data_IF_914277007430
#
_entry.id   IF_914277007430
#
_cell.length_a   1.000
_cell.length_b   1.000
_cell.length_c   1.000
_cell.angle_alpha   90.00
_cell.angle_beta   90.00
_cell.angle_gamma   90.00
#
_symmetry.space_group_name_H-M   'P 1'
#
loop_
_entity.id
_entity.type
_entity.pdbx_description
1 polymer ?
#
# COMPACT_ATOMS: atom_id res chain seq x y z
N UNK A 1 -10.64 7.27 -15.35
CA UNK A 1 -9.87 6.09 -16.10
C UNK A 1 -10.98 5.29 -15.93
N UNK A 2 -11.86 4.30 -15.02
CA UNK A 2 -12.62 3.49 -14.92
C UNK A 2 -13.95 4.21 -15.93
N UNK A 3 -14.68 5.14 -15.47
CA UNK A 3 -15.77 5.98 -16.38
C UNK A 3 -15.67 5.75 -17.72
N UNK A 4 -14.64 6.13 -18.75
CA UNK A 4 -14.01 6.51 -19.55
C UNK A 4 -13.50 5.34 -20.24
N UNK A 5 -12.61 4.04 -19.88
CA UNK A 5 -12.88 2.13 -20.01
C UNK A 5 -14.54 1.48 -20.21
N UNK A 6 -15.59 2.30 -19.46
CA UNK A 6 -16.41 1.82 -19.41
C UNK A 6 -17.64 2.38 -20.80
N UNK A 7 -17.22 3.92 -20.63
CA UNK A 7 -18.05 4.50 -21.73
C UNK A 7 -17.50 4.32 -23.63
N UNK A 8 -16.24 4.00 -23.58
CA UNK A 8 -15.53 3.46 -24.83
C UNK A 8 -15.24 1.96 -25.13
N UNK A 9 -15.94 1.04 -24.28
CA UNK A 9 -16.21 -0.10 -24.15
C UNK A 9 -14.85 -0.87 -24.38
N UNK A 10 -13.79 -0.71 -23.64
CA UNK A 10 -12.39 -0.93 -23.61
C UNK A 10 -11.91 -1.35 -21.80
N UNK A 11 -10.67 -1.87 -21.89
CA UNK A 11 -9.88 -1.70 -20.88
C UNK A 11 -9.21 -0.67 -20.45
N UNK A 12 -9.23 -0.33 -18.63
CA UNK A 12 -8.51 0.80 -18.53
C UNK A 12 -6.96 0.95 -18.84
N UNK A 13 -6.69 -0.23 -19.12
CA UNK A 13 -5.08 -0.23 -19.38
C UNK A 13 -5.53 0.26 -21.08
N UNK A 14 -6.38 -0.10 -21.66
CA UNK A 14 -6.46 0.56 -23.65
C UNK A 14 -6.68 2.23 -23.02
N UNK A 15 -7.64 2.23 -22.13
CA UNK A 15 -7.55 4.19 -22.23
C UNK A 15 -6.05 4.88 -21.77
N UNK A 16 -5.36 3.91 -20.97
CA UNK A 16 -4.02 4.32 -20.42
C UNK A 16 -2.87 4.80 -21.39
N UNK A 17 -2.83 3.60 -22.56
CA UNK A 17 -2.12 3.37 -23.63
C UNK A 17 -2.85 4.75 -24.91
N UNK A 18 -3.86 4.96 -24.63
CA UNK A 18 -4.62 6.00 -25.89
C UNK A 18 -3.79 7.31 -24.90
N UNK A 19 -4.43 7.64 -24.11
CA UNK A 19 -4.43 8.92 -23.31
C UNK A 19 -3.31 9.37 -23.01
N UNK A 20 -2.10 8.53 -22.88
CA UNK A 20 -0.57 8.36 -22.65
C UNK A 20 0.12 8.54 -23.82
N UNK A 21 -0.73 7.90 -25.20
CA UNK A 21 -0.12 7.76 -26.41
C UNK A 21 1.61 6.93 -26.49
N UNK A 22 1.32 5.85 -25.71
CA UNK A 22 2.00 4.57 -25.59
C UNK A 22 2.75 4.38 -26.90
N UNK A 23 4.09 4.28 -26.88
CA UNK A 23 4.95 3.80 -28.20
C UNK A 23 4.68 2.47 -28.49
N UNK A 24 4.55 1.88 -29.56
CA UNK A 24 5.01 0.41 -29.47
C UNK A 24 3.20 -0.36 -29.34
N UNK A 25 2.48 0.15 -29.03
CA UNK A 25 1.00 -0.53 -29.08
C UNK A 25 0.47 -0.33 -29.64
N UNK A 26 -0.25 -1.53 -30.60
CA UNK A 26 -0.51 -1.65 -31.70
C UNK A 26 -2.48 -1.70 -31.58
N UNK A 27 -3.24 -0.35 -31.29
CA UNK A 27 -4.27 -0.39 -31.55
C UNK A 27 -5.26 0.23 -32.07
N UNK A 28 -6.29 -0.06 -32.50
CA UNK A 28 -7.01 0.51 -34.03
C UNK A 28 -7.58 1.80 -33.93
N UNK A 29 -7.20 2.53 -35.43
CA UNK A 29 -7.60 4.03 -34.92
C UNK A 29 -9.28 4.24 -34.25
N UNK A 30 -10.07 3.39 -34.60
CA UNK A 30 -11.51 3.40 -33.93
C UNK A 30 -11.43 3.16 -32.88
N UNK A 31 -10.47 2.53 -32.18
CA UNK A 31 -10.51 1.94 -30.47
C UNK A 31 -10.06 3.36 -29.69
N UNK A 32 -9.06 3.95 -30.71
CA UNK A 32 -8.26 5.20 -29.90
C UNK A 32 -9.36 6.44 -29.69
N UNK A 33 -9.80 6.91 -31.23
CA UNK A 33 -10.57 7.82 -31.38
C UNK A 33 -12.52 7.57 -30.22
N UNK A 34 -12.59 6.26 -30.44
CA UNK A 34 -13.85 6.04 -29.34
C UNK A 34 -13.39 6.24 -27.78
N UNK A 35 -12.12 6.17 -27.19
CA UNK A 35 -11.29 6.88 -26.52
C UNK A 35 -11.46 7.98 -26.02
N UNK A 36 -10.93 8.88 -26.84
CA UNK A 36 -10.47 10.27 -26.60
C UNK A 36 -12.02 10.98 -27.05
N UNK A 37 -13.02 10.59 -27.45
CA UNK A 37 -14.39 10.56 -27.63
C UNK A 37 -14.83 10.81 -26.13
N UNK A 38 -14.48 9.85 -25.79
CA UNK A 38 -15.35 8.99 -24.15
C UNK A 38 -14.71 10.17 -23.08
N UNK A 39 -13.60 10.29 -23.52
CA UNK A 39 -12.67 11.70 -22.36
C UNK A 39 -13.30 12.81 -22.30
N UNK A 40 -13.24 13.06 -23.87
CA UNK A 40 -14.01 14.73 -23.76
C UNK A 40 -15.23 14.91 -23.15
N UNK A 41 -16.08 13.73 -23.70
CA UNK A 41 -17.11 13.66 -22.76
C UNK A 41 -17.40 13.41 -21.53
N UNK A 42 -16.75 13.01 -20.82
CA UNK A 42 -16.28 13.39 -19.27
C UNK A 42 -15.88 14.28 -19.09
N UNK A 43 -15.71 15.16 -19.68
CA UNK A 43 -14.72 16.60 -19.25
C UNK A 43 -13.27 15.86 -18.43
N UNK A 44 -12.88 14.93 -19.30
CA UNK A 44 -11.17 14.68 -18.65
C UNK A 44 -10.58 15.60 -19.98
N UNK A 45 -10.05 16.57 -19.09
CA UNK A 45 -8.94 17.65 -19.54
C UNK A 45 -7.84 17.09 -19.33
N UNK A 46 -6.80 15.97 -20.22
CA UNK A 46 -5.45 15.68 -19.98
C UNK A 46 -4.56 16.86 -19.56
N UNK A 47 -3.88 16.62 -18.99
CA UNK A 47 -2.66 17.71 -18.68
C UNK A 47 -1.80 17.56 -20.02
N UNK A 48 -1.96 18.71 -20.51
CA UNK A 48 -1.28 19.42 -21.62
C UNK A 48 -0.69 18.25 -22.58
N UNK A 49 -1.50 17.81 -23.46
CA UNK A 49 -0.89 17.15 -24.71
C UNK A 49 -0.36 17.96 -26.08
N UNK A 50 -0.30 18.70 -25.42
CA UNK A 50 0.00 20.28 -26.50
C UNK A 50 1.75 20.60 -26.52
N UNK A 51 2.12 19.81 -25.27
CA UNK A 51 3.32 20.53 -25.01
C UNK A 51 4.94 19.68 -25.63
N UNK A 52 4.18 18.18 -25.71
CA UNK A 52 4.74 17.16 -26.22
C UNK A 52 5.17 17.29 -27.96
N UNK A 53 4.95 18.34 -28.30
CA UNK A 53 4.89 18.31 -30.06
C UNK A 53 6.54 18.88 -30.19
N UNK A 54 7.48 18.79 -29.65
CA UNK A 54 9.06 19.10 -29.72
C UNK A 54 9.74 17.85 -29.72
N UNK A 55 10.54 17.42 -30.71
CA UNK A 55 11.29 16.15 -31.14
C UNK A 55 12.34 16.36 -29.74
N UNK A 56 12.34 15.98 -29.01
CA UNK A 56 13.67 15.19 -27.64
C UNK A 56 14.94 15.35 -29.33
N UNK A 57 15.51 16.90 -28.89
CA UNK A 57 16.62 16.31 -29.54
C UNK A 57 18.26 16.06 -28.86
N UNK A 58 18.27 15.38 -29.57
CA UNK A 58 19.58 14.19 -29.06
C UNK A 58 20.50 14.64 -28.05
N UNK A 59 20.37 13.90 -26.78
CA UNK A 59 21.28 13.95 -25.74
C UNK A 59 22.43 13.45 -26.44
N UNK A 60 23.44 14.78 -26.48
CA UNK A 60 24.87 14.66 -27.37
C UNK A 60 25.07 15.66 -26.91
N UNK A 61 26.10 15.03 -25.56
CA UNK A 61 27.69 15.90 -24.92
C UNK A 61 27.43 17.30 -24.03
N UNK A 62 28.33 16.78 -23.21
CA UNK A 62 29.00 17.95 -21.91
C UNK A 62 28.28 17.67 -20.83
N UNK A 63 28.75 17.62 -19.72
CA UNK A 63 28.90 17.63 -18.01
C UNK A 63 29.40 19.68 -18.26
N UNK A 64 27.93 20.12 -18.08
CA UNK A 64 28.04 21.14 -16.99
C UNK A 64 26.97 22.09 -17.92
N UNK A 65 25.66 22.25 -17.87
CA UNK A 65 24.84 22.84 -18.21
C UNK A 65 23.93 22.71 -18.81
N UNK A 66 22.88 21.34 -18.79
CA UNK A 66 21.60 21.08 -19.47
C UNK A 66 21.16 22.31 -18.86
N UNK A 67 20.07 22.02 -20.58
CA UNK A 67 19.42 23.39 -20.62
C UNK A 67 18.44 22.90 -19.53
N UNK A 68 17.67 23.62 -18.52
CA UNK A 68 16.76 23.62 -17.72
C UNK A 68 15.76 23.42 -18.14
N UNK A 69 14.85 22.49 -17.95
CA UNK A 69 13.54 22.12 -18.00
C UNK A 69 12.98 22.95 -17.14
N UNK A 70 12.28 24.09 -17.91
CA UNK A 70 11.79 25.09 -16.90
C UNK A 70 10.44 24.42 -16.04
N UNK A 71 10.20 24.49 -15.22
CA UNK A 71 9.06 23.67 -14.57
C UNK A 71 10.09 21.91 -13.63
N UNK A 72 10.80 22.04 -13.96
CA UNK A 72 10.98 20.84 -13.20
C UNK A 72 12.40 20.86 -12.25
N UNK A 73 11.84 21.14 -11.21
CA UNK A 73 12.65 21.36 -10.04
C UNK A 73 13.55 20.54 -8.82
N UNK A 74 13.72 19.41 -9.71
CA UNK A 74 14.58 18.46 -8.94
C UNK A 74 14.41 17.36 -9.02
N UNK A 75 15.29 15.96 -8.79
CA UNK A 75 14.90 14.37 -8.41
C UNK A 75 15.32 14.04 -7.39
N UNK A 76 13.98 13.08 -6.83
CA UNK A 76 13.88 12.92 -5.67
C UNK A 76 14.19 11.25 -6.04
N UNK A 77 14.69 11.02 -4.91
CA UNK A 77 15.57 9.29 -4.78
C UNK A 77 14.46 8.90 -3.94
N UNK A 78 14.00 7.22 -4.23
CA UNK A 78 13.59 6.38 -3.59
C UNK A 78 14.08 4.71 -3.49
N UNK A 79 14.66 4.85 -2.75
CA UNK A 79 15.17 3.16 -2.20
C UNK A 79 14.16 2.40 -1.29
N UNK A 80 13.86 1.33 -2.01
CA UNK A 80 13.15 0.27 -1.31
C UNK A 80 13.89 -1.02 -1.64
N UNK A 81 13.46 -2.00 -0.15
CA UNK A 81 14.44 -3.32 -0.47
C UNK A 81 13.70 -4.36 -1.26
N UNK A 82 12.21 -4.24 -1.88
CA UNK A 82 11.47 -5.77 -1.78
C UNK A 82 10.53 -4.65 -2.77
N UNK A 83 10.34 -5.59 -4.09
CA UNK A 83 9.46 -4.83 -5.18
C UNK A 83 8.55 -6.16 -5.42
N UNK A 84 9.22 -6.99 -5.34
CA UNK A 84 8.29 -8.18 -5.90
C UNK A 84 7.58 -9.03 -4.60
N UNK A 85 7.28 -8.65 -4.14
CA UNK A 85 7.26 -9.73 -2.96
C UNK A 85 5.24 -9.03 -2.65
N UNK A 86 5.20 -8.29 -2.83
CA UNK A 86 3.73 -7.74 -2.13
C UNK A 86 3.08 -6.33 -3.15
N UNK A 87 2.02 -5.99 -3.37
CA UNK A 87 2.35 -4.69 -3.91
C UNK A 87 2.05 -3.21 -3.22
N UNK A 88 2.46 -3.64 -2.26
CA UNK A 88 2.63 -2.28 -1.12
C UNK A 88 3.52 -1.26 -1.56
N UNK A 89 4.69 -1.93 -1.57
CA UNK A 89 5.74 -1.03 -2.73
C UNK A 89 5.47 0.10 -3.76
N UNK A 90 4.60 -0.72 -4.54
CA UNK A 90 4.15 -0.11 -5.69
C UNK A 90 3.40 1.05 -5.78
N UNK A 91 2.73 0.51 -4.43
CA UNK A 91 1.66 1.88 -4.31
C UNK A 91 2.00 2.66 -3.43
N UNK A 92 3.17 2.45 -2.96
CA UNK A 92 3.53 3.97 -2.46
C UNK A 92 4.57 4.86 -3.01
N UNK A 93 5.12 3.73 -4.07
CA UNK A 93 6.08 4.71 -4.97
C UNK A 93 5.10 5.50 -5.63
N UNK A 94 3.69 4.35 -6.05
CA UNK A 94 2.75 5.34 -7.48
C UNK A 94 2.19 6.69 -6.56
N UNK A 95 2.53 6.59 -5.00
CA UNK A 95 2.02 7.85 -4.35
C UNK A 95 2.91 9.11 -4.06
N UNK A 96 4.06 8.31 -4.31
CA UNK A 96 5.31 9.70 -4.21
C UNK A 96 5.28 9.98 -5.51
N UNK A 97 5.22 8.93 -6.63
CA UNK A 97 5.25 9.57 -8.00
C UNK A 97 4.40 10.92 -8.28
N UNK A 98 3.20 10.36 -8.23
CA UNK A 98 2.13 11.40 -7.81
C UNK A 98 2.21 12.72 -7.63
N UNK A 99 2.58 12.74 -6.56
CA UNK A 99 3.05 14.09 -5.41
C UNK A 99 4.22 14.38 -6.01
N UNK A 100 4.82 13.62 -6.20
CA UNK A 100 6.66 14.21 -7.17
C UNK A 100 6.04 15.00 -8.26
N UNK A 101 5.15 14.15 -9.25
CA UNK A 101 4.98 14.56 -10.82
C UNK A 101 4.20 16.34 -10.28
N UNK A 102 3.50 16.18 -9.15
CA UNK A 102 2.35 17.49 -9.28
C UNK A 102 3.34 18.78 -8.58
N UNK A 103 4.45 18.37 -7.68
CA UNK A 103 5.83 19.45 -7.41
C UNK A 103 6.68 19.89 -8.21
N UNK A 104 6.01 19.15 -9.63
CA UNK A 104 7.37 19.67 -10.62
C UNK A 104 8.70 19.16 -10.63
N UNK A 105 8.62 17.44 -9.95
CA UNK A 105 9.94 16.62 -9.72
C UNK A 105 9.62 15.60 -10.16
N UNK A 106 10.79 14.50 -10.54
CA UNK A 106 10.78 13.30 -11.06
C UNK A 106 11.45 12.22 -9.91
N UNK A 107 10.49 11.22 -9.90
CA UNK A 107 11.05 10.18 -9.21
C UNK A 107 12.03 8.98 -10.01
N UNK A 108 13.21 8.93 -9.03
CA UNK A 108 14.34 7.69 -9.71
C UNK A 108 14.13 6.48 -8.50
N UNK A 109 13.71 5.14 -8.78
CA UNK A 109 13.64 3.90 -7.62
C UNK A 109 15.09 3.05 -7.75
N UNK A 110 15.15 3.09 -6.85
CA UNK A 110 16.09 1.73 -6.74
C UNK A 110 16.07 0.69 -5.76
N UNK A 111 15.50 -0.34 -6.43
CA UNK A 111 15.47 -1.72 -5.23
C UNK A 111 16.69 -2.01 -4.94
N UNK A 112 17.16 -2.25 -3.52
CA UNK A 112 18.26 -2.36 -2.85
C UNK A 112 18.29 -4.03 -2.35
N UNK A 113 17.34 -5.08 -2.33
CA UNK A 113 17.08 -6.21 -1.55
C UNK A 113 17.36 -6.55 0.00
N UNK A 114 17.56 -5.23 0.33
CA UNK A 114 17.93 -5.50 1.68
C UNK A 114 20.00 -5.68 1.48
N UNK A 115 20.33 -5.72 0.49
CA UNK A 115 21.72 -6.33 0.76
C UNK A 115 22.36 -5.49 1.31
N UNK A 116 23.54 -5.37 1.89
CA UNK A 116 24.60 -4.31 2.63
C UNK A 116 25.27 -3.92 1.95
N UNK A 117 26.18 -4.82 1.13
CA UNK A 117 26.79 -4.25 -0.26
C UNK A 117 26.09 -3.50 -0.99
N UNK A 118 24.99 -3.70 -1.72
CA UNK A 118 24.42 -3.13 -2.64
C UNK A 118 23.68 -1.77 -2.51
N UNK A 119 23.33 -1.79 -1.10
CA UNK A 119 22.11 -0.58 -0.23
C UNK A 119 23.27 0.62 -0.71
N UNK A 120 24.30 0.69 0.35
CA UNK A 120 25.08 1.55 -0.03
C UNK A 120 25.38 2.32 -1.98
N UNK A 121 25.92 1.44 -2.34
CA UNK A 121 25.80 1.78 -3.86
C UNK A 121 25.00 2.29 -4.57
N UNK A 122 23.71 1.39 -4.26
CA UNK A 122 22.34 2.04 -4.92
C UNK A 122 22.09 3.42 -4.90
N UNK A 123 22.03 3.87 -3.10
CA UNK A 123 22.44 5.05 -2.77
C UNK A 123 22.79 5.94 -3.42
N UNK A 124 24.34 5.69 -3.56
CA UNK A 124 25.16 6.18 -3.61
C UNK A 124 25.11 6.53 -5.19
N UNK A 125 24.49 5.84 -6.27
CA UNK A 125 24.53 6.11 -7.83
C UNK A 125 23.19 6.83 -7.87
N UNK A 126 21.88 6.73 -6.76
CA UNK A 126 20.90 8.02 -6.89
C UNK A 126 21.27 9.28 -6.88
N UNK A 127 22.39 9.63 -5.44
CA UNK A 127 23.10 10.96 -4.81
C UNK A 127 24.23 11.42 -6.56
N UNK A 128 24.76 10.63 -6.88
CA UNK A 128 25.14 11.12 -8.24
C UNK A 128 24.69 11.48 -8.88
N UNK A 129 23.84 11.19 -9.31
CA UNK A 129 22.45 11.79 -10.22
C UNK A 129 22.00 12.67 -9.76
N UNK A 130 22.70 13.42 -8.70
CA UNK A 130 21.93 14.21 -8.23
C UNK A 130 20.46 14.54 -7.49
N UNK A 131 20.20 14.04 -7.07
CA UNK A 131 18.74 13.33 -6.74
C UNK A 131 18.48 14.39 -4.95
N UNK A 132 17.87 15.77 -5.01
CA UNK A 132 18.10 16.38 -4.14
C UNK A 132 16.73 16.06 -2.48
N UNK A 133 16.59 14.99 -2.68
CA UNK A 133 16.31 13.97 -1.23
C UNK A 133 15.87 12.72 -1.93
N UNK A 134 15.81 11.89 -0.59
CA UNK A 134 15.62 10.62 -0.56
C UNK A 134 14.60 9.51 0.28
N UNK A 135 13.63 9.42 -0.31
CA UNK A 135 12.63 8.25 0.28
C UNK A 135 13.29 6.85 0.65
N UNK A 136 13.27 6.77 1.71
CA UNK A 136 14.33 4.87 1.95
C UNK A 136 12.88 3.76 2.88
N UNK A 137 12.69 3.23 1.78
CA UNK A 137 11.46 2.27 2.56
C UNK A 137 11.71 0.70 2.53
N UNK A 138 11.32 0.36 3.92
CA UNK A 138 10.88 -1.01 3.90
C UNK A 138 9.87 -1.79 3.78
N UNK A 139 9.94 -3.17 2.96
CA UNK A 139 8.29 -4.02 2.34
C UNK A 139 7.67 -3.82 3.64
N UNK A 140 8.80 -3.77 5.22
CA UNK A 140 7.57 -4.77 6.57
C UNK A 140 7.88 -3.38 7.34
N UNK A 141 6.94 -2.76 7.61
CA UNK A 141 6.58 -1.87 8.82
C UNK A 141 7.52 -2.60 9.91
N UNK A 142 8.71 -2.44 10.23
CA UNK A 142 9.70 -2.27 11.56
C UNK A 142 10.73 -0.86 12.24
N UNK A 143 10.91 -0.79 13.35
CA UNK A 143 11.83 -0.14 13.63
C UNK A 143 13.67 -0.91 12.87
N UNK A 144 14.08 -0.12 12.54
CA UNK A 144 15.96 -0.11 11.77
C UNK A 144 16.53 0.74 12.25
N UNK A 145 17.96 -0.50 12.31
CA UNK A 145 19.25 0.97 12.53
C UNK A 145 19.80 1.25 11.68
N UNK A 146 19.62 2.60 11.34
CA UNK A 146 19.59 3.08 10.17
C UNK A 146 21.27 2.72 9.34
N UNK A 147 21.61 2.77 8.35
CA UNK A 147 23.18 2.45 8.01
C UNK A 147 23.54 3.96 8.41
N UNK A 148 24.57 4.07 8.69
CA UNK A 148 25.45 4.97 8.75
C UNK A 148 25.35 5.87 7.81
N UNK A 149 25.58 5.29 6.75
CA UNK A 149 25.90 6.31 5.08
C UNK A 149 24.63 7.24 5.18
N UNK A 150 23.19 6.82 5.52
CA UNK A 150 22.35 7.76 5.83
C UNK A 150 22.69 9.66 6.40
N UNK A 151 23.20 9.33 7.53
CA UNK A 151 23.30 9.97 8.55
C UNK A 151 24.43 10.65 7.55
N UNK A 152 25.03 10.44 6.79
CA UNK A 152 26.13 11.11 6.38
C UNK A 152 25.58 12.03 5.06
N UNK A 153 24.33 11.65 4.76
CA UNK A 153 23.58 12.04 3.43
C UNK A 153 23.66 13.69 3.70
N UNK A 154 24.13 14.99 2.48
CA UNK A 154 23.73 16.13 2.74
C UNK A 154 22.34 16.78 2.31
N UNK A 155 21.52 15.52 1.92
CA UNK A 155 20.39 15.88 1.13
C UNK A 155 19.12 15.09 2.66
N UNK A 156 17.92 15.91 2.16
CA UNK A 156 16.75 15.45 3.38
C UNK A 156 16.50 13.71 3.11
N UNK A 157 16.78 13.53 3.74
CA UNK A 157 16.18 12.10 3.86
C UNK A 157 14.83 11.33 4.30
N UNK A 158 13.87 10.56 4.54
CA UNK A 158 12.47 10.38 4.99
C UNK A 158 12.43 8.98 4.82
N UNK A 159 11.81 8.18 5.99
CA UNK A 159 11.87 7.12 6.11
C UNK A 159 10.42 6.96 6.00
N UNK A 160 9.76 5.39 5.54
CA UNK A 160 8.58 5.14 4.93
C UNK A 160 8.66 3.78 5.23
N UNK A 161 7.87 3.59 6.01
CA UNK A 161 7.21 1.66 6.44
C UNK A 161 7.84 1.32 7.40
N UNK A 162 9.17 2.47 7.70
CA UNK A 162 10.13 2.13 9.16
C UNK A 162 10.43 3.31 9.76
N UNK A 163 11.26 2.97 11.06
CA UNK A 163 11.45 4.30 11.49
C UNK A 163 12.53 4.10 12.33
N UNK A 164 13.25 4.99 13.06
CA UNK A 164 14.70 5.14 14.06
C UNK A 164 14.04 5.06 15.11
N UNK A 165 15.29 4.08 16.34
CA UNK A 165 14.53 4.58 17.84
C UNK A 165 15.26 5.85 18.20
N UNK A 166 16.30 6.43 17.51
CA UNK A 166 16.66 7.93 17.45
C UNK A 166 16.34 9.03 17.22
N UNK A 167 14.54 8.75 16.74
CA UNK A 167 13.90 10.07 15.76
C UNK A 167 15.04 11.00 14.92
N UNK A 168 16.06 10.36 14.88
CA UNK A 168 17.11 10.91 13.46
C UNK A 168 16.19 11.46 12.23
N UNK A 169 14.98 10.85 11.66
CA UNK A 169 14.62 11.36 10.51
C UNK A 169 12.78 11.29 10.34
N UNK A 170 12.40 11.82 9.53
CA UNK A 170 10.98 11.94 9.58
C UNK A 170 10.86 10.80 8.77
N UNK A 171 9.28 10.02 9.81
CA UNK A 171 9.00 8.69 9.37
C UNK A 171 7.41 8.49 9.02
N UNK A 172 6.98 7.96 8.41
CA UNK A 172 5.46 7.43 8.17
C UNK A 172 5.13 6.31 8.32
N UNK A 173 4.35 5.60 9.13
CA UNK A 173 3.93 4.02 9.21
C UNK A 173 2.76 3.96 9.54
N UNK A 174 2.16 2.30 8.79
CA UNK A 174 0.89 2.29 8.82
C UNK A 174 0.42 2.37 10.77
N UNK A 175 -1.35 2.83 11.11
CA UNK A 175 -1.81 3.17 12.01
C UNK A 175 -2.12 1.25 12.66
N UNK A 176 -1.70 0.12 12.64
CA UNK A 176 -1.72 -1.24 12.59
C UNK A 176 -2.51 -1.61 13.63
N UNK A 177 -2.34 -0.96 14.96
CA UNK A 177 -2.99 -1.64 16.59
C UNK A 177 -4.73 -0.24 16.09
N UNK A 178 -4.63 0.39 15.40
CA UNK A 178 -5.85 1.01 15.58
C UNK A 178 -6.66 0.62 14.00
N UNK A 179 -5.93 0.05 13.44
CA UNK A 179 -6.49 -0.79 11.91
C UNK A 179 -7.06 -1.94 12.16
N UNK A 180 -6.22 -3.00 12.94
CA UNK A 180 -6.83 -3.99 13.76
C UNK A 180 -8.04 -4.12 14.72
N UNK A 181 -7.93 -2.74 15.43
CA UNK A 181 -8.81 -2.75 16.39
C UNK A 181 -10.34 -2.05 15.78
N UNK A 182 -10.11 -1.73 14.68
CA UNK A 182 -11.39 -1.24 13.81
C UNK A 182 -12.06 -2.07 13.10
N UNK A 183 -10.86 -2.98 12.73
CA UNK A 183 -11.67 -4.82 11.91
C UNK A 183 -12.26 -5.46 13.32
N UNK A 184 -11.70 -5.32 14.09
CA UNK A 184 -12.81 -6.61 15.38
C UNK A 184 -14.08 -5.46 15.59
N UNK A 185 -13.31 -4.18 15.74
CA UNK A 185 -14.68 -3.44 16.59
C UNK A 185 -16.15 -3.53 15.28
N UNK A 186 -16.05 -3.76 14.22
CA UNK A 186 -17.09 -3.76 12.97
C UNK A 186 -17.14 -5.04 13.44
N UNK A 187 -16.92 -6.26 13.79
CA UNK A 187 -17.10 -7.89 13.96
C UNK A 187 -18.12 -7.53 15.09
N UNK A 188 -17.60 -7.13 16.32
CA UNK A 188 -18.26 -6.89 17.33
C UNK A 188 -19.67 -6.12 17.68
N UNK A 189 -19.50 -5.01 16.34
CA UNK A 189 -21.25 -4.14 16.07
C UNK A 189 -21.96 -4.86 15.49
N UNK A 190 -21.47 -5.75 14.82
CA UNK A 190 -22.30 -6.74 14.21
C UNK A 190 -23.10 -8.13 15.26
N UNK A 191 -22.33 -7.85 16.06
CA UNK A 191 -23.24 -8.99 17.15
C UNK A 191 -22.21 -10.14 17.56
N UNK A 192 -21.34 -9.95 16.67
CA UNK A 192 -20.09 -11.15 16.98
C UNK A 192 -19.16 -11.14 17.94
N UNK A 193 -19.12 -12.12 19.20
CA UNK A 193 -19.06 -11.96 20.39
C UNK A 193 -17.89 -13.49 20.31
N UNK A 194 -18.18 -14.37 19.58
CA UNK A 194 -16.79 -15.24 19.14
C UNK A 194 -15.96 -15.13 17.97
N UNK A 195 -15.18 -14.51 17.77
CA UNK A 195 -14.36 -13.84 16.78
C UNK A 195 -13.02 -14.25 16.77
N UNK A 196 -12.64 -15.43 15.96
CA UNK A 196 -11.04 -15.71 15.55
C UNK A 196 -10.07 -14.61 14.73
N UNK A 197 -8.97 -14.17 15.03
CA UNK A 197 -7.96 -14.08 14.17
C UNK A 197 -7.10 -14.74 13.25
N UNK A 198 -6.36 -14.58 12.45
CA UNK A 198 -5.60 -14.95 11.36
C UNK A 198 -4.77 -14.44 11.39
N UNK A 199 -3.51 -14.43 11.93
CA UNK A 199 -2.27 -13.52 11.65
C UNK A 199 -1.51 -13.84 11.00
N UNK A 200 -0.36 -13.04 10.39
CA UNK A 200 1.06 -13.00 9.57
C UNK A 200 1.70 -13.58 10.91
N UNK A 201 3.25 -13.66 10.38
CA UNK A 201 4.32 -14.17 10.54
C UNK A 201 4.57 -13.60 12.41
N UNK A 202 4.90 -14.49 13.31
CA UNK A 202 5.17 -13.55 14.99
C UNK A 202 5.83 -12.57 15.21
N UNK A 203 6.70 -13.02 14.36
CA UNK A 203 7.82 -12.32 14.23
C UNK A 203 8.17 -10.76 13.78
N UNK A 204 6.91 -10.26 13.29
CA UNK A 204 6.48 -9.21 12.34
C UNK A 204 5.90 -8.26 13.22
N UNK A 205 6.15 -6.80 12.97
CA UNK A 205 5.61 -5.87 13.85
C UNK A 205 3.99 -5.79 13.13
N UNK A 206 4.11 -6.05 11.62
CA UNK A 206 2.13 -5.52 11.55
C UNK A 206 1.45 -6.89 12.18
N UNK A 207 2.34 -8.00 12.49
CA UNK A 207 1.22 -9.36 12.80
C UNK A 207 0.87 -8.45 13.94
N UNK A 208 2.13 -8.44 14.94
CA UNK A 208 1.61 -7.61 16.43
C UNK A 208 1.11 -6.96 16.77
N UNK A 209 1.05 -5.84 16.06
CA UNK A 209 -0.04 -4.81 16.10
C UNK A 209 -1.09 -5.19 15.97
N UNK A 210 -1.39 -5.88 14.91
CA UNK A 210 -3.10 -5.70 14.50
C UNK A 210 -3.38 -7.18 15.32
N UNK A 211 -2.60 -7.82 16.03
CA UNK A 211 -2.92 -8.71 16.95
C UNK A 211 -3.22 -7.63 18.53
N UNK A 212 -2.71 -6.74 18.67
CA UNK A 212 -2.45 -5.76 19.66
C UNK A 212 -4.03 -5.27 19.61
N UNK A 213 -4.42 -4.80 18.37
CA UNK A 213 -5.78 -4.28 18.32
C UNK A 213 -6.94 -4.91 18.40
N UNK A 214 -6.45 -5.97 17.73
CA UNK A 214 -8.00 -7.11 17.91
C UNK A 214 -7.96 -7.48 19.66
N UNK A 215 -7.06 -7.51 20.17
CA UNK A 215 -7.33 -7.55 21.98
C UNK A 215 -7.91 -6.60 22.05
N UNK A 216 -7.56 -5.82 22.40
CA UNK A 216 -7.97 -4.35 22.87
C UNK A 216 -10.07 -4.11 22.18
N UNK A 217 -9.98 -4.27 21.23
CA UNK A 217 -11.20 -4.17 20.78
C UNK A 217 -12.09 -5.05 21.82
N UNK A 218 -11.60 -6.57 22.00
CA UNK A 218 -11.91 -7.39 22.66
C UNK A 218 -12.28 -7.18 23.90
N UNK A 219 -11.33 -6.62 24.42
CA UNK A 219 -11.11 -5.51 25.95
C UNK A 219 -12.31 -4.49 26.36
N UNK A 220 -12.83 -4.01 25.42
CA UNK A 220 -13.50 -2.68 25.11
C UNK A 220 -14.72 -3.20 25.14
N UNK A 221 -15.38 -4.43 24.67
CA UNK A 221 -16.38 -4.80 24.32
C UNK A 221 -16.57 -6.13 25.33
N UNK A 222 -15.71 -6.41 26.61
CA UNK A 222 -15.84 -7.25 27.45
C UNK A 222 -16.34 -8.58 27.15
N UNK A 223 -15.45 -8.57 26.26
CA UNK A 223 -14.99 -10.21 25.35
C UNK A 223 -14.20 -11.09 25.83
N UNK A 224 -13.68 -12.23 26.91
CA UNK A 224 -13.16 -12.37 27.27
C UNK A 224 -11.63 -12.67 25.48
N UNK A 225 -10.28 -12.84 26.06
CA UNK A 225 -9.25 -13.44 24.93
C UNK A 225 -9.36 -14.79 25.07
N UNK A 226 -9.60 -15.59 24.24
CA UNK A 226 -9.32 -16.73 24.04
C UNK A 226 -8.16 -17.25 23.36
N UNK A 227 -7.08 -17.86 23.21
CA UNK A 227 -5.70 -18.03 22.68
C UNK A 227 -6.29 -19.20 21.58
N UNK A 228 -7.37 -19.97 21.73
CA UNK A 228 -7.73 -20.88 20.86
C UNK A 228 -7.87 -20.58 19.34
N UNK A 229 -8.55 -18.88 19.69
CA UNK A 229 -8.98 -18.43 18.34
C UNK A 229 -8.03 -17.89 17.50
N UNK A 230 -6.71 -17.39 17.94
CA UNK A 230 -5.77 -17.15 17.44
C UNK A 230 -4.89 -17.81 16.70
N UNK A 231 -4.66 -18.00 15.53
CA UNK A 231 -4.20 -18.75 14.96
C UNK A 231 -2.27 -18.11 13.76
N UNK A 232 -1.78 -18.64 14.24
CA UNK A 232 -0.28 -18.16 13.27
C UNK A 232 -0.58 -18.66 11.60
N UNK A 233 -0.33 -17.52 10.85
CA UNK A 233 0.10 -17.83 9.32
C UNK A 233 1.26 -17.02 8.63
N UNK A 234 1.03 -17.04 7.90
CA UNK A 234 2.44 -16.69 6.91
C UNK A 234 2.10 -15.28 5.84
N UNK A 235 0.93 -15.14 5.61
CA UNK A 235 0.57 -14.31 4.58
C UNK A 235 -0.02 -15.01 3.60
N UNK A 236 0.32 -16.19 3.05
CA UNK A 236 -0.65 -16.59 2.19
C UNK A 236 -1.99 -17.24 2.09
N UNK A 237 -2.12 -17.02 1.19
CA UNK A 237 -3.58 -17.44 0.68
C UNK A 237 -3.88 -19.27 1.90
N UNK A 238 -2.26 -20.37 1.06
CA UNK A 238 -2.55 -21.53 2.05
C UNK A 238 -2.61 -21.80 3.15
N UNK A 239 -1.70 -21.18 4.04
CA UNK A 239 -1.89 -20.64 5.47
C UNK A 239 -3.16 -20.35 5.89
N UNK A 240 -3.77 -19.21 5.37
CA UNK A 240 -5.27 -18.86 5.23
C UNK A 240 -6.60 -19.92 5.79
N UNK A 241 -5.80 -20.82 4.51
CA UNK A 241 -6.77 -22.30 4.12
C UNK A 241 -6.72 -23.12 5.27
N UNK A 242 -5.41 -23.55 5.97
CA UNK A 242 -5.04 -24.48 6.98
C UNK A 242 -5.50 -23.92 8.32
N UNK A 243 -5.35 -22.96 8.24
CA UNK A 243 -5.82 -22.21 9.82
C UNK A 243 -7.37 -21.95 10.10
N UNK A 244 -8.19 -21.81 9.05
CA UNK A 244 -9.40 -21.94 8.93
C UNK A 244 -9.60 -23.26 9.04
N UNK A 245 -9.48 -24.23 8.39
CA UNK A 245 -9.61 -25.73 9.18
C UNK A 245 -9.16 -26.06 10.74
N UNK A 246 -8.04 -25.06 11.07
CA UNK A 246 -8.13 -25.06 12.60
C UNK A 246 -9.22 -25.24 13.26
N UNK A 247 -9.64 -23.66 13.15
CA UNK A 247 -10.44 -22.85 13.29
C UNK A 247 -12.31 -23.83 13.30
N UNK A 248 -12.24 -23.88 12.45
CA UNK A 248 -13.57 -24.94 12.27
C UNK A 248 -13.87 -26.68 12.76
N UNK A 249 -12.25 -27.12 13.36
CA UNK A 249 -12.73 -28.13 14.11
C UNK A 249 -12.52 -27.80 15.18
N UNK A 250 -12.85 -26.47 16.14
CA UNK A 250 -13.16 -26.34 17.68
C UNK A 250 -14.49 -26.72 17.76
N UNK A 251 -14.33 -27.24 19.17
CA UNK A 251 -16.15 -27.60 19.59
C UNK A 251 -17.02 -26.54 19.43
N UNK A 252 -16.31 -25.39 19.67
CA UNK A 252 -17.70 -24.28 19.59
C UNK A 252 -16.30 -23.03 18.50
N UNK A 253 -17.06 -23.00 17.14
CA UNK A 253 -16.01 -23.04 16.44
C UNK A 253 -16.75 -20.86 16.20
N UNK A 254 -15.72 -19.97 15.73
CA UNK A 254 -16.00 -18.86 15.49
C UNK A 254 -17.38 -18.31 14.80
N UNK A 255 -17.59 -17.66 14.92
CA UNK A 255 -19.08 -16.87 14.35
C UNK A 255 -18.16 -15.72 13.28
N UNK A 256 -17.22 -15.30 13.52
CA UNK A 256 -16.29 -14.32 12.74
C UNK A 256 -14.86 -14.64 12.61
N UNK A 257 -14.33 -14.14 11.63
CA UNK A 257 -12.69 -14.50 10.95
C UNK A 257 -12.23 -12.89 11.05
N UNK A 258 -11.26 -12.54 11.51
CA UNK A 258 -10.25 -11.55 10.72
C UNK A 258 -9.44 -11.87 10.79
N UNK A 259 -9.10 -11.95 9.44
CA UNK A 259 -7.90 -12.53 8.69
C UNK A 259 -6.81 -10.96 8.41
N UNK A 260 -5.18 -11.16 9.07
CA UNK A 260 -4.85 -9.97 9.25
C UNK A 260 -4.02 -9.64 8.16
N UNK A 261 -4.58 -10.46 6.16
CA UNK A 261 -4.79 -9.69 5.03
C UNK A 261 -5.55 -10.33 4.34
N UNK A 262 -5.60 -9.63 3.24
CA UNK A 262 -6.81 -10.05 1.91
C UNK A 262 -6.29 -11.64 1.53
N UNK A 263 -5.15 -11.85 1.07
CA UNK A 263 -4.40 -13.42 0.65
C UNK A 263 -4.79 -14.30 1.70
N UNK A 264 -4.70 -14.16 2.95
CA UNK A 264 -5.14 -14.90 3.80
C UNK A 264 -6.77 -15.45 4.19
N UNK A 265 -6.96 -14.26 3.30
CA UNK A 265 -8.96 -13.97 3.68
C UNK A 265 -9.05 -14.86 2.26
N UNK A 266 -8.72 -15.06 0.84
CA UNK A 266 -8.60 -15.82 0.28
C UNK A 266 -8.34 -17.13 0.48
N UNK A 267 -7.75 -18.03 1.27
CA UNK A 267 -7.60 -18.95 2.23
C UNK A 267 -8.62 -19.80 3.23
N UNK A 268 -9.04 -18.56 3.71
CA UNK A 268 -10.78 -18.82 4.07
C UNK A 268 -11.28 -18.87 3.65
N UNK A 269 -11.69 -17.86 2.82
CA UNK A 269 -12.97 -17.98 1.77
C UNK A 269 -13.37 -19.41 0.96
N UNK A 270 -11.93 -20.23 0.76
CA UNK A 270 -11.93 -21.46 0.07
C UNK A 270 -12.13 -22.49 1.30
N UNK A 271 -11.73 -22.65 2.11
CA UNK A 271 -11.89 -23.63 3.34
C UNK A 271 -13.24 -23.28 4.19
N UNK A 272 -14.40 -22.11 3.74
CA UNK A 272 -15.51 -21.83 3.90
C UNK A 272 -16.38 -22.81 3.25
N UNK A 273 -15.73 -22.55 1.71
CA UNK A 273 -16.83 -22.79 0.95
C UNK A 273 -16.06 -24.35 0.67
N UNK A 274 -15.22 -25.01 1.04
CA UNK A 274 -15.50 -26.83 1.13
C UNK A 274 -16.09 -26.98 2.33
N UNK A 275 -16.13 -26.26 3.29
CA UNK A 275 -16.75 -26.86 4.40
C UNK A 275 -18.44 -26.65 4.17
N UNK A 276 -18.85 -26.55 2.79
CA UNK A 276 -20.01 -25.92 3.02
C UNK A 276 -20.90 -24.67 3.54
N UNK A 277 -20.20 -23.91 4.25
CA UNK A 277 -20.32 -22.83 4.99
C UNK A 277 -20.37 -21.57 4.34
N UNK A 278 -21.58 -20.42 4.42
CA UNK A 278 -21.74 -19.50 3.48
C UNK A 278 -21.29 -18.27 4.36
N UNK A 279 -20.91 -17.24 3.38
CA UNK A 279 -20.67 -16.11 4.08
C UNK A 279 -21.58 -15.19 3.60
N UNK A 280 -21.64 -13.80 4.41
CA UNK A 280 -21.76 -13.86 5.70
C UNK A 280 -22.76 -14.81 6.88
N UNK A 281 -23.29 -15.43 6.38
CA UNK A 281 -24.81 -15.69 6.88
C UNK A 281 -24.13 -17.15 8.07
N UNK A 282 -23.18 -17.90 7.87
CA UNK A 282 -22.89 -19.01 8.79
C UNK A 282 -21.36 -18.16 9.51
N UNK A 283 -20.43 -17.27 9.16
CA UNK A 283 -19.49 -17.04 9.26
C UNK A 283 -19.31 -15.95 8.33
N UNK A 284 -18.65 -14.67 9.20
CA UNK A 284 -18.48 -13.08 8.68
C UNK A 284 -16.81 -13.31 8.45
N UNK A 285 -16.39 -12.72 7.65
CA UNK A 285 -14.91 -12.26 7.11
C UNK A 285 -14.57 -11.45 7.67
N UNK A 286 -13.45 -10.42 8.01
CA UNK A 286 -13.07 -9.13 7.54
C UNK A 286 -11.26 -9.11 7.03
N UNK A 287 -10.91 -8.79 5.95
CA UNK A 287 -9.60 -8.85 5.40
C UNK A 287 -8.72 -7.38 6.03
N UNK A 288 -8.00 -7.31 5.47
CA UNK A 288 -6.80 -6.13 5.71
C UNK A 288 -5.57 -5.79 4.25
N UNK A 289 -5.64 -4.91 4.10
CA UNK A 289 -5.18 -4.54 2.95
C UNK A 289 -5.97 -3.24 2.15
N UNK A 290 -6.72 -3.97 1.78
CA UNK A 290 -8.02 -3.58 0.71
C UNK A 290 -7.19 -3.80 -1.02
N UNK A 291 -6.68 -5.18 -1.48
CA UNK A 291 -5.87 -5.65 -2.35
C UNK A 291 -7.14 -5.43 -3.13
N UNK A 292 -7.23 -5.11 -4.65
CA UNK A 292 -7.92 -5.22 -5.54
C UNK A 292 -8.44 -6.59 -5.51
N UNK A 293 -7.98 -7.92 -5.22
CA UNK A 293 -8.96 -9.23 -5.28
C UNK A 293 -9.70 -9.07 -3.99
N UNK A 294 -9.76 -8.53 -2.83
CA UNK A 294 -10.60 -7.91 -2.19
C UNK A 294 -12.50 -7.72 -2.44
N UNK A 295 -12.62 -6.95 -3.94
CA UNK A 295 -13.48 -6.44 -4.33
C UNK A 295 -13.80 -7.46 -5.32
N UNK A 296 -13.20 -8.66 -5.49
CA UNK A 296 -13.81 -9.35 -6.82
C UNK A 296 -14.27 -10.95 -5.95
N UNK A 297 -13.76 -11.27 -4.71
CA UNK A 297 -14.25 -12.21 -4.18
C UNK A 297 -15.48 -12.50 -3.86
N UNK A 298 -16.17 -13.60 -3.54
CA UNK A 298 -17.80 -13.47 -3.34
C UNK A 298 -17.93 -14.14 -2.04
N UNK A 299 -18.37 -13.74 -1.56
CA UNK A 299 -19.10 -12.24 -1.36
C UNK A 299 -18.05 -11.00 -1.29
N UNK A 300 -17.69 -10.25 -1.94
CA UNK A 300 -16.64 -8.77 -1.65
C UNK A 300 -16.34 -8.74 -0.24
N UNK A 301 -15.51 -8.65 -0.13
CA UNK A 301 -14.47 -8.93 1.31
C UNK A 301 -14.41 -7.15 1.89
N UNK A 302 -14.80 -7.45 3.24
CA UNK A 302 -14.95 -6.24 4.09
C UNK A 302 -13.54 -6.49 4.75
N UNK A 303 -12.72 -4.94 4.63
CA UNK A 303 -11.43 -5.34 5.05
C UNK A 303 -10.71 -3.51 5.09
N UNK A 304 -9.64 -3.69 5.72
CA UNK A 304 -8.88 -2.23 6.09
C UNK A 304 -8.18 -1.94 5.16
N UNK A 305 -7.96 -0.60 4.31
CA UNK A 305 -6.90 0.00 3.86
C UNK A 305 -5.74 0.07 4.53
N UNK A 306 -4.60 -0.74 3.44
CA UNK A 306 -3.28 -0.13 3.89
C UNK A 306 -2.77 1.00 3.33
N UNK A 307 -2.20 2.33 4.18
CA UNK A 307 -2.29 3.76 3.32
C UNK A 307 -1.10 3.80 2.87
N UNK A 308 -0.01 3.12 2.20
CA UNK A 308 0.80 2.90 1.12
C UNK A 308 0.83 4.46 0.42
N UNK A 309 -0.23 4.29 -0.69
CA UNK A 309 -0.50 5.58 -1.62
C UNK A 309 -0.45 6.83 -0.62
N UNK A 310 -1.02 7.43 0.47
CA UNK A 310 -1.24 8.57 1.14
C UNK A 310 0.24 8.36 1.81
N UNK A 311 0.83 7.19 2.41
CA UNK A 311 2.25 7.79 2.79
C UNK A 311 3.34 8.09 1.78
N UNK A 312 3.12 7.44 0.83
CA UNK A 312 3.71 8.19 -0.31
C UNK A 312 3.54 9.51 -0.48
N UNK A 313 2.36 9.93 -0.84
CA UNK A 313 1.90 11.31 -0.68
C UNK A 313 2.82 12.28 0.50
N UNK A 314 2.38 11.51 1.78
CA UNK A 314 2.96 12.55 2.93
C UNK A 314 4.28 12.44 2.75
N UNK A 315 5.41 11.31 2.33
CA UNK A 315 6.64 11.76 2.34
C UNK A 315 7.23 12.87 1.53
N UNK A 316 6.41 13.06 0.33
CA UNK A 316 6.56 14.13 -0.78
C UNK A 316 6.31 15.46 -0.04
N UNK A 317 5.37 15.47 0.81
CA UNK A 317 4.77 17.49 1.05
C UNK A 317 5.50 17.31 2.30
N UNK A 318 6.29 16.01 3.33
CA UNK A 318 7.26 16.69 3.86
C UNK A 318 8.67 17.28 3.64
N UNK A 319 8.85 16.48 2.20
CA UNK A 319 10.07 17.28 1.90
C UNK A 319 9.78 18.46 1.23
N UNK A 320 8.68 18.95 0.54
CA UNK A 320 8.01 20.97 0.45
C UNK A 320 8.21 21.21 1.92
N UNK A 321 8.01 20.89 3.16
CA UNK A 321 7.42 21.76 4.13
C UNK A 321 9.01 22.23 4.21
N UNK A 322 8.66 23.66 4.93
CA UNK A 322 9.79 24.50 5.41
C UNK A 322 10.62 23.58 6.66
N UNK A 323 11.99 23.25 6.41
CA UNK A 323 12.92 22.70 7.04
C UNK A 323 12.72 23.30 8.42
N UNK A 324 12.14 22.84 9.53
CA UNK A 324 12.21 23.04 10.84
C UNK A 324 13.94 23.27 11.03
N UNK A 325 14.45 23.83 11.14
CA UNK A 325 15.73 24.15 11.77
C UNK A 325 15.61 23.49 12.67
N UNK A 326 16.71 23.20 12.87
CA UNK A 326 17.45 22.11 13.84
C UNK A 326 17.55 20.65 13.94
N UNK A 327 18.65 19.69 14.28
CA UNK A 327 18.89 18.70 14.24
C UNK A 327 18.09 18.40 16.09
N UNK A 328 16.56 17.79 15.47
CA UNK A 328 15.38 17.99 16.38
C UNK A 328 14.60 16.22 15.89
N UNK A 329 14.26 15.91 17.42
CA UNK A 329 13.72 14.85 17.15
C UNK A 329 12.54 14.77 16.34
N UNK A 330 12.47 14.14 15.53
CA UNK A 330 11.01 14.18 14.63
C UNK A 330 10.63 12.44 14.85
N UNK A 331 8.75 13.28 15.06
CA UNK A 331 8.09 12.36 15.26
C UNK A 331 7.49 11.16 14.04
N UNK A 332 6.72 10.01 14.91
CA UNK A 332 6.79 8.99 13.60
C UNK A 332 5.60 9.32 13.32
N UNK A 333 4.81 9.46 11.89
CA UNK A 333 3.71 9.81 11.65
C UNK A 333 2.76 8.86 11.54
N UNK A 334 1.84 8.49 11.86
CA UNK A 334 1.29 6.76 11.99
C UNK A 334 -0.66 7.16 11.00
N UNK A 335 -0.57 6.63 9.95
CA UNK A 335 -1.61 6.95 8.93
C UNK A 335 -2.71 5.65 9.39
N UNK A 336 -4.09 6.00 9.43
CA UNK A 336 -4.98 5.61 9.30
C UNK A 336 -5.20 4.15 8.73
N UNK A 337 -6.17 3.12 9.10
CA UNK A 337 -6.38 1.73 8.28
C UNK A 337 -7.88 1.79 8.09
N UNK A 338 -8.35 2.87 7.77
CA UNK A 338 -9.94 3.14 7.29
C UNK A 338 -10.01 1.94 6.96
N UNK A 339 -11.49 1.23 7.68
CA UNK A 339 -11.98 0.14 7.19
C UNK A 339 -13.10 0.30 5.79
N UNK A 340 -13.26 -0.67 5.10
CA UNK A 340 -14.38 -0.64 3.48
C UNK A 340 -15.07 -1.47 3.77
N UNK A 341 -16.12 -1.50 4.06
CA UNK A 341 -17.59 -2.38 4.14
C UNK A 341 -17.45 -2.92 2.95
N UNK A 342 -18.08 -3.75 3.01
CA UNK A 342 -18.27 -5.05 1.56
C UNK A 342 -19.28 -5.51 2.18
N UNK A 343 -19.24 -7.04 1.49
CA UNK A 343 -20.88 -7.86 1.80
C UNK A 343 -20.15 -8.85 3.03
N UNK A 344 -19.38 -9.34 3.19
CA UNK A 344 -18.70 -10.27 4.07
C UNK A 344 -18.86 -10.04 5.69
N UNK A 345 -19.21 -9.09 6.08
CA UNK A 345 -20.03 -9.45 7.09
C UNK A 345 -21.09 -9.41 7.69
N UNK A 346 -21.92 -10.18 8.52
CA UNK A 346 -23.62 -10.32 8.40
C UNK A 346 -23.45 -9.95 9.92
N UNK A 347 -25.05 -9.61 10.36
CA UNK A 347 -25.48 -9.48 12.08
C UNK A 347 -25.54 -11.02 12.25
N UNK A 348 -25.18 -11.25 13.38
CA UNK A 348 -25.65 -12.40 14.23
C UNK A 348 -27.24 -12.01 14.82
N UNK A 349 -28.42 -13.31 14.29
CA UNK A 349 -29.09 -13.58 14.61
C UNK A 349 -30.51 -12.33 13.40
N UNK A 350 -29.99 -12.12 12.81
CA UNK A 350 -30.64 -11.25 11.24
C UNK A 350 -31.27 -12.49 10.31
#
# INVERSE_FOLDING_TARGET
MTDIARAAGCSQATVSFVLNNTPGIRLSQQTRERVIEAARALGYSAPAFSALKQPVAALEGSASGGPAFDGLDGVIGFAVDQLATSPEAVVAIEGARQASWNAGNVLLVAQTMGDAVMEPRAIQALTRRGISALIYMTIFTREITAPDFLYGLDIPVILLNCYTSDYAFPAVVPSEIAGGQSSTRHLISHGHRRIATITGEPWMQAAQDRLKGYRRALATADIPFDPELVVEGDWSASAGYAATIKLLALKDRPTAIFCQNDRTAIGCYEALKEAGLHIPQDISVVGYDDEEIARHLFPPLTTSILPHMAMGQWAIEQLEAPAVAGRGRYPITKLECPLVERESVGRIGG
#
